data_IF_099667269550
#
_entry.id   IF_099667269550
#
_cell.length_a   1.000
_cell.length_b   1.000
_cell.length_c   1.000
_cell.angle_alpha   90.00
_cell.angle_beta   90.00
_cell.angle_gamma   90.00
#
_symmetry.space_group_name_H-M   'P 1'
#
loop_
_entity.id
_entity.type
_entity.pdbx_description
1 polymer ?
#
# COMPACT_ATOMS: atom_id res chain seq x y z
N UNK A 1 -26.49 4.42 -11.25
CA UNK A 1 -25.90 4.78 -9.69
C UNK A 1 -25.89 3.84 -8.54
N UNK A 2 -26.73 3.08 -8.42
CA UNK A 2 -26.87 2.03 -7.06
C UNK A 2 -25.46 1.44 -6.92
N UNK A 3 -25.13 1.04 -8.18
CA UNK A 3 -23.43 0.21 -7.69
C UNK A 3 -22.57 0.95 -7.38
N UNK A 4 -22.42 2.70 -7.57
CA UNK A 4 -21.22 3.33 -6.92
C UNK A 4 -21.44 3.95 -5.39
N UNK A 5 -22.52 3.70 -4.99
CA UNK A 5 -23.11 4.01 -3.66
C UNK A 5 -22.64 2.36 -3.12
N UNK A 6 -23.00 1.29 -3.67
CA UNK A 6 -22.64 -0.17 -2.86
C UNK A 6 -20.85 -0.13 -2.64
N UNK A 7 -20.89 -0.09 -4.42
CA UNK A 7 -18.82 0.46 -4.20
C UNK A 7 -18.37 1.29 -3.01
N UNK A 8 -18.98 2.12 -2.68
CA UNK A 8 -18.61 3.22 -1.67
C UNK A 8 -18.68 3.01 -0.15
N UNK A 9 -20.03 2.13 -0.21
CA UNK A 9 -20.28 1.72 1.37
C UNK A 9 -18.90 0.30 1.43
N UNK A 10 -18.91 -0.19 0.37
CA UNK A 10 -17.94 -1.60 0.75
C UNK A 10 -16.76 -0.89 0.90
N UNK A 11 -16.25 0.13 -0.03
CA UNK A 11 -14.90 0.65 0.40
C UNK A 11 -14.65 0.78 1.75
N UNK A 12 -15.84 1.82 2.48
CA UNK A 12 -15.99 2.86 3.81
C UNK A 12 -15.89 1.43 4.59
N UNK A 13 -16.37 0.65 4.33
CA UNK A 13 -16.42 -0.46 5.66
C UNK A 13 -15.03 -1.09 5.89
N UNK A 14 -14.54 -1.67 4.08
CA UNK A 14 -13.36 -1.99 4.36
C UNK A 14 -12.10 -1.43 4.55
N UNK A 15 -12.45 0.18 4.59
CA UNK A 15 -11.41 0.97 5.27
C UNK A 15 -11.40 1.17 6.63
N UNK A 16 -12.45 1.95 6.86
CA UNK A 16 -12.57 1.97 8.28
C UNK A 16 -12.57 0.99 9.33
N UNK A 17 -13.44 -0.08 9.36
CA UNK A 17 -13.76 -1.08 10.05
C UNK A 17 -12.54 -2.05 9.66
N UNK A 18 -12.12 -2.85 9.19
CA UNK A 18 -11.23 -3.48 8.80
C UNK A 18 -9.68 -3.60 8.76
N UNK A 19 -9.69 -2.94 8.01
CA UNK A 19 -8.05 -2.26 8.55
C UNK A 19 -6.91 -2.08 9.48
N UNK A 20 -7.62 -1.41 10.43
CA UNK A 20 -7.02 -0.95 11.40
C UNK A 20 -7.28 -2.48 12.54
N UNK A 21 -8.34 -2.93 12.82
CA UNK A 21 -8.26 -4.35 13.42
C UNK A 21 -7.58 -5.33 12.40
N UNK A 22 -7.36 -6.15 11.34
CA UNK A 22 -6.69 -7.00 11.01
C UNK A 22 -5.40 -6.76 11.09
N UNK A 23 -4.75 -5.25 11.30
CA UNK A 23 -3.17 -5.05 10.98
C UNK A 23 -2.94 -5.41 12.90
N UNK A 24 -3.94 -4.97 13.97
CA UNK A 24 -3.76 -4.66 15.07
C UNK A 24 -3.40 -6.41 15.21
N UNK A 25 -4.23 -7.08 15.23
CA UNK A 25 -4.12 -8.49 15.72
C UNK A 25 -3.15 -9.67 14.51
N UNK A 26 -3.01 -9.87 13.71
CA UNK A 26 -2.51 -10.73 13.35
C UNK A 26 -1.28 -10.08 12.24
N UNK A 27 -0.55 -9.22 12.13
CA UNK A 27 0.70 -8.92 10.92
C UNK A 27 1.38 -7.55 11.57
N UNK A 28 2.27 -8.22 12.11
CA UNK A 28 3.16 -7.10 13.11
C UNK A 28 4.22 -6.25 12.46
N UNK A 29 4.46 -6.40 10.88
CA UNK A 29 5.04 -6.07 10.01
C UNK A 29 5.17 -4.20 9.99
N UNK A 30 5.99 -3.53 9.92
CA UNK A 30 6.27 -2.37 9.59
C UNK A 30 5.26 -1.79 8.49
N UNK A 31 5.84 -2.57 7.45
CA UNK A 31 4.85 -2.12 5.73
C UNK A 31 3.08 -1.61 6.22
N UNK A 32 3.18 -2.92 7.18
CA UNK A 32 1.56 -3.16 7.77
C UNK A 32 1.19 -2.03 8.63
N UNK A 33 1.71 -1.17 9.11
CA UNK A 33 1.49 -0.11 10.04
C UNK A 33 1.21 0.74 9.18
N UNK A 34 2.23 0.63 7.95
CA UNK A 34 2.51 1.76 6.85
C UNK A 34 0.81 1.82 6.43
N UNK A 35 0.67 0.28 6.40
CA UNK A 35 -0.54 0.28 5.30
C UNK A 35 -1.88 0.60 5.68
N UNK A 36 -1.84 0.48 7.00
CA UNK A 36 -2.69 0.80 8.50
C UNK A 36 -3.01 2.10 8.39
N UNK A 37 -1.73 2.70 8.58
CA UNK A 37 -1.98 4.71 8.72
C UNK A 37 -2.31 5.39 7.23
N UNK A 38 -1.96 4.83 6.04
CA UNK A 38 -2.48 4.99 4.56
C UNK A 38 -4.21 5.10 4.88
N UNK A 39 -4.29 3.33 5.14
CA UNK A 39 -6.15 3.41 5.29
C UNK A 39 -6.87 4.14 6.25
N UNK A 40 -6.09 4.29 7.27
CA UNK A 40 -6.53 5.49 8.21
C UNK A 40 -7.14 7.30 7.79
N UNK A 41 -5.96 7.10 7.06
CA UNK A 41 -5.77 8.62 6.57
C UNK A 41 -6.66 9.08 5.47
N UNK A 42 -7.00 7.76 4.74
CA UNK A 42 -8.06 7.43 3.48
C UNK A 42 -9.52 7.66 4.00
N UNK A 43 -9.93 7.58 5.46
CA UNK A 43 -11.57 7.08 5.65
C UNK A 43 -11.94 8.50 5.62
N UNK A 44 -10.90 9.25 6.11
CA UNK A 44 -12.37 10.95 6.28
C UNK A 44 -12.48 11.44 4.97
N UNK A 45 -11.32 11.12 3.69
CA UNK A 45 -11.65 11.47 2.90
C UNK A 45 -12.95 10.82 1.63
N UNK A 46 -12.78 9.23 2.38
CA UNK A 46 -14.68 8.64 1.66
C UNK A 46 -15.24 9.03 2.15
N UNK A 47 -15.48 9.27 3.50
CA UNK A 47 -16.65 9.77 4.59
C UNK A 47 -17.31 10.94 3.60
N UNK A 48 -16.29 11.64 3.83
CA UNK A 48 -16.62 13.10 3.42
C UNK A 48 -17.00 13.25 1.92
N UNK A 49 -16.52 12.94 1.14
CA UNK A 49 -17.11 12.46 -0.10
C UNK A 49 -18.24 11.86 -0.20
N UNK A 50 -18.51 10.92 0.70
CA UNK A 50 -19.70 9.94 0.50
C UNK A 50 -21.00 11.09 1.22
N UNK A 51 -20.43 11.94 2.36
CA UNK A 51 -21.57 13.60 2.02
C UNK A 51 -21.73 14.56 1.49
N UNK A 52 -20.47 14.57 0.47
CA UNK A 52 -20.96 15.27 -0.43
C UNK A 52 -21.82 14.89 -1.69
N UNK A 53 -21.38 13.63 -1.93
CA UNK A 53 -22.63 12.64 -3.13
C UNK A 53 -23.92 12.89 -2.38
N UNK A 54 -24.24 12.57 -0.84
CA UNK A 54 -25.68 12.73 -0.43
C UNK A 54 -26.05 14.21 -0.74
N UNK A 55 -25.27 15.16 -0.37
CA UNK A 55 -25.68 16.04 -0.56
C UNK A 55 -26.27 16.95 -2.28
N UNK A 56 -24.79 16.22 -2.95
CA UNK A 56 -25.81 16.29 -4.55
C UNK A 56 -26.60 15.91 -4.97
N UNK A 57 -26.57 14.57 -4.45
CA UNK A 57 -28.10 14.10 -4.49
C UNK A 57 -29.65 14.47 -3.63
N UNK A 58 -29.42 15.05 -2.88
CA UNK A 58 -30.29 15.69 -1.88
C UNK A 58 -30.84 16.98 -2.65
N UNK A 59 -30.32 17.46 -3.64
CA UNK A 59 -30.73 18.89 -4.57
C UNK A 59 -31.11 19.64 -3.25
N UNK A 60 -30.14 19.89 -2.32
CA UNK A 60 -30.01 20.64 -1.41
C UNK A 60 -28.23 21.74 -1.94
N UNK A 61 -28.79 22.85 -2.94
CA UNK A 61 -27.31 23.10 -3.78
C UNK A 61 -26.89 24.07 -2.22
N UNK A 62 -27.79 24.39 -1.07
CA UNK A 62 -26.62 25.52 -0.24
C UNK A 62 -26.50 25.06 0.92
N UNK A 63 -25.32 24.78 1.10
CA UNK A 63 -24.77 24.58 2.57
C UNK A 63 -24.26 25.76 2.96
N UNK A 64 -24.52 26.03 4.39
CA UNK A 64 -23.77 27.26 5.17
C UNK A 64 -22.69 27.22 4.75
N UNK A 65 -22.08 28.73 4.42
CA UNK A 65 -19.86 28.55 4.54
C UNK A 65 -19.15 27.83 5.59
N UNK A 66 -19.38 28.20 6.76
CA UNK A 66 -19.06 27.56 7.52
C UNK A 66 -18.91 26.25 7.90
N UNK A 67 -19.80 25.49 6.94
CA UNK A 67 -19.69 24.25 6.85
C UNK A 67 -19.20 23.43 5.98
N UNK A 68 -19.68 24.06 4.98
CA UNK A 68 -18.47 23.68 3.90
C UNK A 68 -16.99 24.05 3.62
N UNK A 69 -16.78 24.92 4.83
CA UNK A 69 -15.42 25.14 5.02
C UNK A 69 -14.64 23.98 5.65
N UNK A 70 -15.33 23.64 6.54
CA UNK A 70 -15.17 21.77 7.40
C UNK A 70 -15.15 20.86 6.42
N UNK A 71 -15.91 20.64 5.35
CA UNK A 71 -16.42 19.82 4.40
C UNK A 71 -14.70 19.92 3.03
N UNK A 72 -14.69 21.12 3.28
CA UNK A 72 -12.97 21.01 2.30
C UNK A 72 -12.47 20.38 3.30
N UNK A 73 -12.00 21.26 4.20
CA UNK A 73 -10.35 21.61 4.65
C UNK A 73 -10.15 19.96 5.32
N UNK A 74 -11.07 19.31 6.16
CA UNK A 74 -11.00 17.92 6.83
C UNK A 74 -10.74 16.86 5.44
N UNK A 75 -11.27 16.42 4.80
CA UNK A 75 -10.92 15.63 2.98
C UNK A 75 -9.73 16.05 3.03
N UNK A 76 -8.99 17.25 2.77
CA UNK A 76 -7.56 17.87 2.27
C UNK A 76 -6.27 17.70 2.90
N UNK A 77 -6.89 17.57 4.94
CA UNK A 77 -5.69 17.17 5.45
C UNK A 77 -5.46 15.55 5.21
N UNK A 78 -6.71 14.55 4.98
CA UNK A 78 -6.52 13.34 5.00
C UNK A 78 -6.34 12.49 4.00
N UNK A 79 -6.29 13.82 2.92
CA UNK A 79 -5.64 13.30 1.34
C UNK A 79 -4.31 13.39 1.57
N UNK A 80 -3.67 14.69 2.38
CA UNK A 80 -2.51 15.15 2.19
C UNK A 80 -1.37 14.21 3.18
N UNK A 81 -2.29 13.56 3.91
CA UNK A 81 -1.69 12.03 4.91
C UNK A 81 -1.55 10.83 4.47
N UNK A 82 -2.40 10.86 3.24
CA UNK A 82 -2.68 9.60 2.77
C UNK A 82 -1.55 9.74 1.49
N UNK A 83 -1.27 10.63 0.97
CA UNK A 83 -0.31 10.28 -0.03
C UNK A 83 0.93 10.74 0.47
N UNK A 84 1.19 11.31 1.48
CA UNK A 84 2.34 10.75 2.39
C UNK A 84 2.88 9.13 2.66
N UNK A 85 1.81 9.05 3.35
CA UNK A 85 1.40 7.01 3.43
C UNK A 85 1.99 6.54 2.84
N UNK A 86 1.04 6.62 1.42
CA UNK A 86 1.49 6.03 0.46
C UNK A 86 3.16 6.25 -0.31
N UNK A 87 3.64 7.02 -0.20
CA UNK A 87 4.97 7.56 -0.94
C UNK A 87 5.68 6.51 0.31
N UNK A 88 5.51 6.84 1.82
CA UNK A 88 6.30 5.79 2.68
C UNK A 88 6.49 4.78 1.96
N UNK A 89 5.13 4.14 2.28
CA UNK A 89 4.95 2.70 1.13
C UNK A 89 5.72 2.07 0.02
N UNK A 90 5.59 2.95 -1.07
CA UNK A 90 6.48 3.14 -1.85
C UNK A 90 8.22 3.09 -1.63
N UNK A 91 8.88 3.99 -1.00
CA UNK A 91 10.08 3.81 -0.33
C UNK A 91 10.52 3.42 0.21
N UNK A 92 9.69 2.48 1.13
CA UNK A 92 9.74 1.24 2.08
C UNK A 92 10.00 0.21 1.19
N UNK A 93 8.91 0.04 -0.04
CA UNK A 93 9.10 -1.03 -0.90
C UNK A 93 10.61 -1.12 -1.71
N UNK A 94 10.44 0.23 -2.28
CA UNK A 94 11.93 0.31 -2.80
C UNK A 94 13.16 0.31 -2.49
N UNK A 95 13.18 0.47 -0.82
CA UNK A 95 14.35 0.45 -0.30
C UNK A 95 14.80 -1.29 0.14
N UNK A 96 13.99 -1.65 0.51
CA UNK A 96 13.49 -3.40 0.25
C UNK A 96 13.93 -3.95 -0.69
N UNK A 97 14.10 -3.69 -2.21
CA UNK A 97 14.57 -4.40 -3.27
C UNK A 97 15.84 -3.92 -3.69
N UNK A 98 16.25 -2.50 -3.27
CA UNK A 98 17.43 -2.16 -3.32
C UNK A 98 18.76 -2.09 -2.24
N UNK A 99 18.01 -2.64 -1.35
CA UNK A 99 19.03 -2.92 -0.18
C UNK A 99 18.47 -4.02 0.67
N UNK A 100 18.35 -5.36 0.17
CA UNK A 100 18.20 -6.00 1.42
C UNK A 100 18.53 -6.03 2.34
N UNK A 101 19.98 -5.95 2.93
CA UNK A 101 20.18 -6.05 3.68
C UNK A 101 20.08 -4.49 4.95
N UNK A 102 19.54 -3.62 4.15
CA UNK A 102 19.39 -2.15 5.30
C UNK A 102 17.70 -2.49 5.35
N UNK A 103 17.39 -2.44 7.15
CA UNK A 103 16.19 -2.78 7.59
C UNK A 103 16.33 -0.95 8.00
N UNK A 104 16.05 0.18 6.94
CA UNK A 104 15.61 1.58 6.96
C UNK A 104 14.46 2.05 7.79
N UNK A 105 14.52 2.67 8.79
CA UNK A 105 13.56 3.26 10.07
C UNK A 105 13.38 5.10 8.83
N UNK A 106 12.38 5.08 8.63
CA UNK A 106 11.78 6.42 8.36
C UNK A 106 11.15 7.08 9.43
N UNK A 107 12.03 7.98 10.56
CA UNK A 107 11.66 8.89 11.40
C UNK A 107 11.03 10.67 10.30
N UNK A 108 9.20 10.64 10.28
CA UNK A 108 9.14 11.68 10.17
C UNK A 108 8.60 12.80 10.81
N UNK A 109 10.08 13.82 10.84
CA UNK A 109 9.95 14.67 12.04
C UNK A 109 10.10 15.72 10.79
N UNK A 110 8.65 16.81 11.82
CA UNK A 110 9.17 17.87 11.10
C UNK A 110 8.80 18.73 9.64
N UNK A 111 7.84 19.36 8.87
CA UNK A 111 7.22 20.31 8.11
C UNK A 111 5.71 20.89 8.49
N UNK A 112 5.97 21.96 8.90
CA UNK A 112 4.29 22.40 8.90
C UNK A 112 4.56 24.28 9.30
N UNK A 113 4.29 24.73 7.86
CA UNK A 113 4.23 26.36 8.13
C UNK A 113 3.17 26.95 7.16
N UNK A 114 2.60 27.71 7.46
CA UNK A 114 1.26 27.76 7.26
C UNK A 114 1.11 28.55 5.46
N UNK A 115 1.57 28.39 4.78
CA UNK A 115 1.48 28.94 3.41
C UNK A 115 0.92 27.81 2.06
N UNK A 116 -0.56 27.19 2.32
CA UNK A 116 -0.39 25.74 1.64
C UNK A 116 -2.10 25.74 0.81
N UNK A 117 -2.02 26.46 -0.04
CA UNK A 117 -2.54 26.61 -1.17
C UNK A 117 -2.21 25.98 -2.61
N UNK A 118 -1.23 26.75 -3.17
CA UNK A 118 -0.57 26.34 -4.71
C UNK A 118 0.81 25.27 -4.15
N UNK A 119 1.40 25.08 -2.53
CA UNK A 119 1.95 24.13 -2.34
C UNK A 119 1.45 22.64 -2.33
N UNK A 120 0.18 22.21 -1.86
CA UNK A 120 -0.19 21.14 -2.49
C UNK A 120 -0.47 20.51 -2.98
N UNK A 121 -0.92 21.22 -4.24
CA UNK A 121 -0.69 20.91 -5.77
C UNK A 121 1.18 20.77 -6.34
N UNK A 122 1.57 21.30 -6.03
CA UNK A 122 2.52 21.17 -6.24
C UNK A 122 4.00 19.51 -6.09
N UNK A 123 3.47 19.67 -4.57
CA UNK A 123 4.25 18.53 -3.54
C UNK A 123 3.02 17.00 -4.24
N UNK A 124 2.01 17.50 -4.35
CA UNK A 124 1.10 16.31 -5.07
C UNK A 124 2.24 15.67 -6.15
N UNK A 125 1.79 16.31 -7.43
CA UNK A 125 2.71 16.14 -8.57
C UNK A 125 4.24 15.48 -8.22
N UNK A 126 4.89 16.49 -7.45
CA UNK A 126 6.36 15.75 -6.60
C UNK A 126 6.52 14.09 -6.36
N UNK A 127 5.52 13.94 -5.36
CA UNK A 127 4.85 12.61 -4.69
C UNK A 127 4.53 11.79 -5.94
N UNK A 128 3.49 12.36 -6.63
CA UNK A 128 3.16 11.27 -7.70
C UNK A 128 4.00 10.63 -8.95
N UNK A 129 5.10 11.46 -9.13
CA UNK A 129 6.24 11.37 -10.42
C UNK A 129 7.64 10.93 -9.25
N UNK A 130 7.08 10.94 -7.78
CA UNK A 130 8.25 10.15 -6.89
C UNK A 130 8.28 8.65 -7.14
N UNK A 131 6.93 8.27 -6.80
CA UNK A 131 6.58 7.37 -6.85
C UNK A 131 6.29 6.42 -8.28
N UNK A 132 5.71 7.17 -9.24
CA UNK A 132 6.14 6.75 -10.52
C UNK A 132 7.15 6.36 -10.63
N UNK A 133 8.28 7.23 -10.50
CA UNK A 133 10.18 6.63 -10.61
C UNK A 133 10.11 5.25 -9.54
N UNK A 134 10.19 5.62 -8.55
CA UNK A 134 9.88 4.50 -7.78
C UNK A 134 9.57 3.06 -8.42
N UNK A 135 8.17 2.71 -9.17
CA UNK A 135 7.47 1.95 -9.56
C UNK A 135 8.01 1.40 -10.85
N UNK A 136 8.61 2.32 -11.58
CA UNK A 136 9.11 1.97 -12.91
C UNK A 136 10.78 1.48 -12.09
N UNK A 137 11.24 2.12 -11.57
CA UNK A 137 12.60 1.17 -11.09
C UNK A 137 12.60 0.31 -10.42
N UNK A 138 11.17 -0.45 -9.89
CA UNK A 138 11.12 -1.75 -9.09
C UNK A 138 10.75 -2.47 -10.59
N UNK A 139 10.27 -2.21 -11.12
CA UNK A 139 10.16 -2.85 -12.84
C UNK A 139 11.07 -3.09 -13.47
N UNK A 140 12.10 -2.27 -13.64
CA UNK A 140 13.60 -2.02 -14.11
C UNK A 140 14.45 -3.36 -13.47
N UNK A 141 14.19 -3.21 -12.27
CA UNK A 141 15.00 -4.32 -11.68
C UNK A 141 14.88 -5.21 -11.40
N UNK A 142 13.45 -5.95 -11.46
CA UNK A 142 12.74 -7.23 -11.85
C UNK A 142 12.81 -7.67 -13.50
N UNK A 143 12.87 -6.86 -14.03
CA UNK A 143 13.22 -7.38 -15.64
C UNK A 143 14.91 -7.82 -15.59
N UNK A 144 15.92 -6.98 -14.76
CA UNK A 144 17.05 -7.31 -15.01
C UNK A 144 17.49 -8.29 -13.97
N UNK A 145 16.93 -9.09 -13.07
CA UNK A 145 17.15 -10.14 -12.03
C UNK A 145 16.52 -11.13 -12.76
N UNK A 146 15.83 -11.63 -13.72
CA UNK A 146 15.33 -12.51 -14.36
C UNK A 146 15.68 -14.07 -14.39
N UNK A 147 15.72 -14.21 -13.50
CA UNK A 147 16.08 -16.17 -13.19
C UNK A 147 14.38 -16.51 -13.07
N UNK A 148 15.20 -17.58 -14.14
CA UNK A 148 13.95 -18.15 -14.73
C UNK A 148 12.94 -18.81 -14.62
N UNK A 149 13.17 -19.21 -13.32
CA UNK A 149 12.02 -19.81 -11.69
C UNK A 149 10.97 -18.76 -10.96
N UNK A 150 11.73 -17.71 -10.45
CA UNK A 150 10.63 -16.22 -9.83
C UNK A 150 10.03 -15.97 -10.64
N UNK A 151 10.09 -15.75 -12.53
CA UNK A 151 9.76 -15.25 -12.91
C UNK A 151 7.65 -15.37 -13.25
N UNK A 152 7.29 -16.84 -12.55
CA UNK A 152 5.86 -16.34 -12.31
C UNK A 152 5.07 -15.93 -11.43
N UNK A 153 5.67 -15.85 -10.01
CA UNK A 153 5.53 -14.58 -9.13
C UNK A 153 5.50 -12.88 -9.08
N UNK A 154 6.53 -13.50 -9.89
CA UNK A 154 6.81 -11.00 -10.04
C UNK A 154 6.13 -10.82 -11.49
N UNK A 155 5.84 -11.94 -12.41
CA UNK A 155 4.43 -11.60 -13.15
C UNK A 155 3.13 -10.81 -12.60
N UNK A 156 3.00 -11.49 -11.56
CA UNK A 156 1.64 -11.42 -11.43
C UNK A 156 1.41 -10.11 -10.29
N UNK A 157 2.79 -9.66 -9.56
CA UNK A 157 3.53 -8.48 -8.76
C UNK A 157 2.87 -7.39 -9.72
N UNK A 158 3.92 -7.41 -10.69
CA UNK A 158 4.18 -6.33 -11.52
C UNK A 158 2.77 -6.32 -12.59
N UNK A 159 1.84 -7.12 -12.60
CA UNK A 159 0.11 -6.79 -13.67
C UNK A 159 -0.34 -6.01 -12.02
N UNK A 160 -0.65 -6.61 -10.86
CA UNK A 160 -1.40 -5.89 -10.11
C UNK A 160 -0.46 -4.35 -9.52
N UNK A 161 0.77 -4.37 -9.72
CA UNK A 161 1.23 -2.83 -9.53
C UNK A 161 0.73 -1.83 -10.64
N UNK A 162 1.14 -2.25 -12.07
CA UNK A 162 0.25 -1.75 -13.74
C UNK A 162 -1.15 -1.17 -12.96
N UNK A 163 -1.35 -2.40 -12.98
CA UNK A 163 -3.11 -2.34 -12.28
C UNK A 163 -3.38 -0.76 -11.47
N UNK A 164 -2.66 -0.84 -10.48
CA UNK A 164 -3.14 0.15 -9.54
C UNK A 164 -2.42 1.34 -10.05
N UNK A 165 -1.38 1.68 -10.74
CA UNK A 165 -1.23 2.92 -11.13
C UNK A 165 -2.06 3.75 -12.30
N UNK A 166 -2.32 2.57 -13.19
CA UNK A 166 -3.42 2.85 -14.29
C UNK A 166 -4.74 3.73 -13.68
N UNK A 167 -5.20 2.87 -12.88
CA UNK A 167 -6.50 3.12 -12.01
C UNK A 167 -6.55 4.30 -10.97
N UNK A 168 -5.43 4.33 -10.16
CA UNK A 168 -5.45 5.56 -9.62
C UNK A 168 -5.56 7.02 -9.97
N UNK A 169 -5.89 7.00 -11.34
CA UNK A 169 -6.34 8.14 -12.14
C UNK A 169 -5.79 9.31 -11.80
N UNK A 170 -4.70 9.55 -11.37
CA UNK A 170 -3.99 10.92 -11.18
C UNK A 170 -3.08 11.35 -12.70
N UNK A 171 -2.80 10.28 -13.14
CA UNK A 171 -3.01 10.59 -15.25
C UNK A 171 -3.20 11.71 -15.43
N UNK A 172 -4.91 11.07 -15.20
CA UNK A 172 -5.87 11.66 -15.75
C UNK A 172 -5.85 13.02 -15.35
N UNK A 173 -5.54 13.34 -14.36
CA UNK A 173 -5.73 14.64 -13.23
C UNK A 173 -4.36 15.64 -13.68
N UNK A 174 -2.89 15.13 -14.16
CA UNK A 174 -1.75 15.63 -14.87
C UNK A 174 -2.71 15.96 -16.49
N UNK A 175 -3.24 15.57 -17.35
CA UNK A 175 -3.90 15.46 -18.37
C UNK A 175 -4.62 16.70 -18.28
N UNK A 176 -5.34 16.70 -17.35
CA UNK A 176 -6.83 17.59 -17.32
C UNK A 176 -5.92 18.79 -17.34
N UNK A 177 -4.76 19.33 -16.38
CA UNK A 177 -4.33 20.58 -15.94
C UNK A 177 -4.23 21.33 -17.19
N UNK A 178 -3.54 20.24 -18.46
CA UNK A 178 -3.26 20.76 -19.49
C UNK A 178 -4.25 21.23 -20.81
N UNK A 179 -5.13 20.78 -20.17
CA UNK A 179 -6.94 20.87 -21.18
C UNK A 179 -7.63 22.10 -21.07
N UNK A 180 -7.73 23.21 -21.79
CA UNK A 180 -8.36 24.73 -21.53
C UNK A 180 -10.21 24.09 -21.61
N UNK A 181 -10.41 23.48 -20.24
CA UNK A 181 -11.53 23.33 -20.50
C UNK A 181 -12.62 24.85 -19.83
N UNK A 182 -13.81 24.81 -20.15
CA UNK A 182 -14.58 26.04 -19.12
C UNK A 182 -15.12 25.04 -17.84
N UNK A 183 -15.18 26.10 -17.16
CA UNK A 183 -14.93 26.41 -15.37
C UNK A 183 -16.27 25.20 -15.17
N UNK A 184 -17.52 25.33 -15.73
CA UNK A 184 -18.71 24.72 -15.85
C UNK A 184 -18.23 22.77 -16.25
N UNK A 185 -17.44 22.55 -17.40
CA UNK A 185 -17.28 21.63 -18.14
C UNK A 185 -15.79 21.16 -17.04
N UNK A 186 -15.37 21.59 -16.64
CA UNK A 186 -14.16 21.03 -15.65
C UNK A 186 -14.83 20.34 -14.64
N UNK A 187 -16.16 21.02 -13.64
CA UNK A 187 -16.80 20.60 -12.54
C UNK A 187 -17.16 19.31 -12.84
N UNK A 188 -18.27 19.54 -13.67
CA UNK A 188 -19.42 18.21 -14.04
C UNK A 188 -18.74 17.33 -14.63
N UNK A 189 -18.43 17.07 -15.78
CA UNK A 189 -17.98 16.04 -16.70
C UNK A 189 -16.55 15.80 -16.66
N UNK A 190 -15.75 16.27 -15.99
CA UNK A 190 -14.11 15.98 -15.40
C UNK A 190 -14.07 15.84 -14.36
N UNK A 191 -14.50 16.70 -13.17
CA UNK A 191 -14.09 16.83 -11.90
C UNK A 191 -14.42 15.33 -11.28
N UNK A 192 -15.78 15.19 -11.33
CA UNK A 192 -16.80 14.23 -11.24
C UNK A 192 -16.02 12.79 -11.63
N UNK A 193 -15.96 12.50 -12.69
CA UNK A 193 -15.60 11.14 -13.39
C UNK A 193 -13.90 11.07 -12.58
N UNK A 194 -13.18 12.07 -12.55
CA UNK A 194 -12.03 12.30 -12.29
C UNK A 194 -12.17 11.69 -10.58
N UNK A 195 -12.73 12.30 -9.59
CA UNK A 195 -12.56 12.30 -8.50
C UNK A 195 -13.49 10.76 -7.81
N UNK A 196 -14.29 10.18 -8.84
CA UNK A 196 -14.48 8.86 -8.90
C UNK A 196 -13.74 7.99 -9.13
N UNK A 197 -12.59 7.87 -10.41
CA UNK A 197 -11.74 7.35 -9.65
C UNK A 197 -10.25 7.00 -9.21
N UNK A 198 -10.41 8.59 -8.94
CA UNK A 198 -9.24 8.43 -7.86
C UNK A 198 -9.95 7.52 -6.85
N UNK A 199 -10.95 8.04 -6.42
CA UNK A 199 -11.66 7.34 -4.72
C UNK A 199 -11.25 5.42 -5.35
N UNK A 200 -11.34 5.59 -6.61
CA UNK A 200 -11.68 3.67 -6.72
C UNK A 200 -9.96 3.09 -6.58
N UNK A 201 -9.20 4.09 -7.23
CA UNK A 201 -8.24 3.79 -6.79
C UNK A 201 -7.37 3.97 -5.31
N UNK A 202 -7.39 4.86 -4.90
CA UNK A 202 -7.48 4.80 -2.95
C UNK A 202 -7.87 3.45 -2.54
N UNK A 203 -9.40 3.33 -2.38
CA UNK A 203 -9.85 2.18 -2.23
C UNK A 203 -9.53 0.92 -2.49
N UNK A 204 -8.75 0.76 -4.04
CA UNK A 204 -8.50 -0.75 -4.43
C UNK A 204 -7.35 -1.42 -3.64
N UNK A 205 -6.47 -0.41 -3.19
CA UNK A 205 -5.05 -0.45 -2.92
C UNK A 205 -5.19 -2.24 -1.58
N UNK A 206 -6.43 -1.98 -0.84
CA UNK A 206 -6.03 -3.16 0.17
C UNK A 206 -6.82 -4.84 -0.94
N UNK A 207 -8.37 -4.47 -1.65
CA UNK A 207 -8.31 -5.71 -2.13
C UNK A 207 -7.66 -6.31 -2.91
N UNK A 208 -6.75 -5.21 -3.59
CA UNK A 208 -5.54 -5.81 -4.56
C UNK A 208 -4.41 -6.71 -3.88
N UNK A 209 -4.13 -5.56 -2.75
CA UNK A 209 -3.29 -6.85 -1.67
C UNK A 209 -4.04 -8.12 -1.07
N UNK A 210 -4.78 -8.14 -0.49
CA UNK A 210 -6.26 -9.06 -0.22
C UNK A 210 -6.07 -10.69 -1.08
N UNK A 211 -5.87 -9.82 -2.54
CA UNK A 211 -6.08 -10.86 -3.99
C UNK A 211 -4.77 -11.63 -4.00
N UNK A 212 -3.58 -10.57 -3.96
CA UNK A 212 -2.49 -10.86 -4.51
C UNK A 212 -1.79 -11.74 -3.51
N UNK A 213 -1.56 -11.44 -2.25
CA UNK A 213 -0.80 -11.78 -1.31
C UNK A 213 -1.91 -13.03 -0.74
N UNK A 214 -0.95 -14.24 -0.50
CA UNK A 214 -1.47 -14.99 0.16
C UNK A 214 -1.51 -14.85 1.57
N UNK A 215 -0.94 -14.37 2.57
CA UNK A 215 -1.22 -14.07 3.97
C UNK A 215 -2.14 -13.26 4.49
N UNK A 216 -2.75 -11.81 3.45
CA UNK A 216 -3.61 -11.11 3.88
C UNK A 216 -4.88 -11.66 3.29
N UNK A 217 -4.96 -12.55 2.58
CA UNK A 217 -5.92 -13.61 2.43
C UNK A 217 -6.44 -14.24 2.95
N UNK A 218 -5.30 -15.39 3.94
CA UNK A 218 -5.11 -16.40 4.80
C UNK A 218 -5.71 -15.14 6.28
N UNK A 219 -5.13 -13.78 6.48
CA UNK A 219 -5.53 -12.92 7.68
C UNK A 219 -7.20 -12.68 7.22
N UNK A 220 -7.05 -12.47 5.97
CA UNK A 220 -9.44 -11.91 5.78
C UNK A 220 -9.94 -12.84 6.16
N UNK A 221 -9.88 -14.47 5.73
CA UNK A 221 -10.96 -15.65 5.94
C UNK A 221 -10.28 -15.89 7.34
N UNK A 222 -9.62 -15.83 8.16
CA UNK A 222 -9.74 -16.02 9.35
C UNK A 222 -10.50 -14.97 10.55
N UNK A 223 -10.56 -13.78 9.43
CA UNK A 223 -11.27 -12.71 10.27
C UNK A 223 -12.60 -12.41 9.96
N UNK A 224 -13.03 -12.60 8.78
CA UNK A 224 -14.09 -12.12 7.61
C UNK A 224 -14.72 -13.70 7.19
N UNK A 225 -14.06 -14.67 7.01
CA UNK A 225 -14.60 -15.88 6.53
C UNK A 225 -15.75 -16.63 6.73
N UNK A 226 -16.46 -16.08 8.45
CA UNK A 226 -17.59 -16.08 9.15
C UNK A 226 -18.84 -14.74 8.15
N UNK A 227 -18.56 -14.35 7.45
CA UNK A 227 -19.15 -13.43 6.94
C UNK A 227 -19.73 -13.55 5.41
N UNK A 228 -18.53 -14.43 5.15
CA UNK A 228 -19.08 -14.94 3.65
C UNK A 228 -19.61 -16.59 3.68
N UNK A 229 -19.79 -16.60 4.93
CA UNK A 229 -20.32 -18.25 5.00
C UNK A 229 -19.18 -19.41 5.04
N UNK A 230 -18.00 -19.04 5.05
CA UNK A 230 -16.68 -19.53 4.56
C UNK A 230 -16.26 -20.36 5.34
N UNK A 231 -16.85 -21.58 4.91
CA UNK A 231 -16.72 -22.87 6.36
C UNK A 231 -14.79 -23.27 6.30
N UNK A 232 -14.38 -22.79 7.66
CA UNK A 232 -13.12 -23.15 7.54
C UNK A 232 -11.96 -24.29 7.04
N UNK A 233 -12.80 -25.12 6.81
CA UNK A 233 -12.34 -26.44 6.90
C UNK A 233 -11.78 -26.94 4.67
N UNK A 234 -12.27 -25.87 4.33
CA UNK A 234 -11.96 -25.80 2.94
C UNK A 234 -10.75 -25.46 2.28
N UNK A 235 -9.79 -24.76 3.27
CA UNK A 235 -8.30 -24.11 2.49
C UNK A 235 -7.57 -25.56 2.84
N UNK A 236 -7.29 -25.92 1.05
CA UNK A 236 -6.05 -26.99 0.81
C UNK A 236 -4.99 -26.91 1.42
N UNK A 237 -4.47 -27.93 2.47
CA UNK A 237 -3.33 -27.43 3.07
C UNK A 237 -2.10 -27.98 2.08
N UNK A 238 -2.15 -27.34 0.82
CA UNK A 238 -1.07 -27.04 -0.08
C UNK A 238 0.38 -26.58 0.24
N UNK A 239 0.01 -25.01 1.13
CA UNK A 239 1.09 -24.18 1.53
C UNK A 239 1.81 -24.50 2.89
N UNK A 240 1.23 -25.12 3.58
CA UNK A 240 2.09 -25.56 4.73
C UNK A 240 3.74 -26.21 4.75
N UNK A 241 3.32 -26.93 3.54
CA UNK A 241 4.66 -27.94 3.53
C UNK A 241 5.64 -27.18 3.12
N UNK A 242 5.60 -26.06 2.00
CA UNK A 242 6.26 -25.16 1.42
C UNK A 242 7.27 -24.27 2.85
N UNK A 243 6.47 -23.63 3.40
CA UNK A 243 7.49 -22.82 4.26
C UNK A 243 8.11 -23.31 5.32
N UNK A 244 7.40 -24.52 5.59
CA UNK A 244 8.39 -25.70 6.84
C UNK A 244 10.06 -26.31 5.65
N UNK A 245 9.80 -26.18 4.60
CA UNK A 245 10.82 -26.37 3.52
C UNK A 245 11.96 -24.87 3.61
N UNK A 246 11.69 -23.91 4.15
CA UNK A 246 12.38 -22.71 4.04
C UNK A 246 13.14 -23.03 5.10
N UNK A 247 12.30 -23.13 6.14
CA UNK A 247 13.29 -22.67 7.60
C UNK A 247 13.64 -23.82 7.77
N UNK A 248 14.10 -24.88 7.14
CA UNK A 248 14.45 -25.81 6.84
C UNK A 248 15.89 -25.85 5.48
N UNK A 249 16.05 -24.58 4.94
CA UNK A 249 17.01 -24.33 3.66
C UNK A 249 17.96 -23.68 4.67
N UNK A 250 17.23 -22.88 5.02
CA UNK A 250 18.41 -21.66 6.15
C UNK A 250 19.31 -21.97 6.91
N UNK A 251 19.33 -22.51 7.72
CA UNK A 251 20.38 -23.42 8.76
C UNK A 251 21.65 -23.69 8.16
N UNK A 252 21.69 -24.34 7.04
CA UNK A 252 23.01 -24.80 6.27
C UNK A 252 24.16 -23.88 5.92
N UNK A 253 23.99 -22.71 6.04
CA UNK A 253 25.09 -21.36 5.42
C UNK A 253 25.91 -20.98 6.43
N UNK A 254 25.10 -21.48 7.89
CA UNK A 254 26.12 -21.09 9.12
C UNK A 254 27.46 -22.05 9.79
N UNK A 255 27.38 -23.23 8.93
CA UNK A 255 28.30 -24.23 9.93
C UNK A 255 29.47 -24.30 9.03
N UNK A 256 30.21 -23.41 8.30
CA UNK A 256 31.43 -23.77 7.80
C UNK A 256 32.33 -22.89 7.75
N UNK A 257 32.47 -22.13 9.01
CA UNK A 257 33.48 -20.87 8.99
C UNK A 257 34.22 -20.98 10.26
N UNK A 258 33.77 -21.83 10.73
CA UNK A 258 35.10 -22.63 12.13
C UNK A 258 35.64 -24.39 11.70
N UNK A 259 36.90 -24.53 11.41
CA UNK A 259 37.58 -25.09 11.26
C UNK A 259 39.06 -24.68 10.42
N UNK A 260 39.27 -23.90 11.14
CA UNK A 260 40.95 -23.20 11.37
C UNK A 260 41.67 -24.23 12.41
N UNK A 261 42.26 -25.56 11.83
CA UNK A 261 43.06 -26.38 12.64
C UNK A 261 44.36 -26.04 13.60
N UNK A 262 44.11 -25.51 14.81
CA UNK A 262 45.63 -25.47 15.72
C UNK A 262 45.81 -26.76 15.76
N UNK A 263 47.18 -26.67 14.50
CA UNK A 263 47.76 -27.99 15.35
C UNK A 263 48.50 -27.67 16.14
N UNK A 264 49.09 -27.98 17.73
CA UNK A 264 49.50 -28.22 18.99
C UNK A 264 50.24 -29.58 18.61
N UNK A 265 51.74 -29.27 18.20
CA UNK A 265 52.69 -30.32 18.48
C UNK A 265 52.94 -30.36 19.89
N UNK A 266 52.62 -31.79 20.13
CA UNK A 266 53.01 -32.27 22.08
C UNK A 266 54.44 -33.16 21.33
N UNK A 267 55.03 -32.66 22.19
CA UNK A 267 56.36 -33.34 21.60
C UNK A 267 56.42 -34.24 23.47
N UNK A 268 56.60 -35.64 22.87
CA UNK A 268 56.94 -36.42 23.88
C UNK A 268 57.88 -36.95 24.07
N UNK A 269 58.67 -36.29 25.70
CA UNK A 269 59.91 -36.57 25.89
C UNK A 269 59.42 -37.52 27.08
N UNK A 270 59.62 -38.91 26.73
CA UNK A 270 59.98 -40.05 27.88
C UNK A 270 61.47 -40.03 28.18
N UNK A 271 61.99 -39.46 29.37
CA UNK A 271 63.21 -40.13 30.21
C UNK A 271 63.31 -41.12 30.99
N UNK A 272 63.69 -41.93 30.58
CA UNK A 272 64.09 -42.91 31.54
C UNK A 272 64.96 -42.57 32.47
N UNK A 273 64.94 -42.73 34.04
CA UNK A 273 66.20 -43.14 34.85
C UNK A 273 65.51 -43.58 36.31
#
# INVERSE_FOLDING_TARGET
MTLIIFHKIYNYWANAGFIPNMVAISLHGRCNLLLAFNSLTITPLQLFSGVKFFVLFSGTNFIRLKTCYYFAFLPLIGAGLATSAQLCVGVDRLISVLFPFCMVMCSTGDNVTPEAGPFVYDEGLVIFFTEFACYVTIWLIILIKKSSQEMANSKKLIKSLTILMGISGQIWRVVLTYVSFDAFAIEYYIGFPTTCLYMIGFSSNLPVLVIFSTEYKTAFYKHLGWLFCIKPGQQRPVIVSMVRTLDQVQPRMRADTNTVGTHSNVTNTRSRA
#
